data_IF_813860935747
#
_entry.id   IF_813860935747
#
_cell.length_a   1.000
_cell.length_b   1.000
_cell.length_c   1.000
_cell.angle_alpha   90.00
_cell.angle_beta   90.00
_cell.angle_gamma   90.00
#
_symmetry.space_group_name_H-M   'P 1'
#
loop_
_entity.id
_entity.type
_entity.pdbx_description
1 polymer ?
#
# COMPACT_ATOMS: atom_id res chain seq x y z
N UNK A 1 18.92 -9.61 -22.38
CA UNK A 1 18.10 -10.57 -22.19
C UNK A 1 16.85 -9.66 -22.48
N UNK A 2 16.27 -9.59 -23.11
CA UNK A 2 14.79 -9.48 -24.05
C UNK A 2 14.07 -9.70 -22.26
N UNK A 3 13.10 -8.73 -21.77
CA UNK A 3 12.00 -8.58 -21.14
C UNK A 3 11.16 -9.61 -20.67
N UNK A 4 10.67 -10.80 -20.09
CA UNK A 4 9.92 -12.33 -20.49
C UNK A 4 10.73 -13.39 -20.49
N UNK A 5 11.93 -13.18 -20.80
CA UNK A 5 12.61 -14.57 -21.16
C UNK A 5 13.76 -14.81 -20.14
N UNK A 6 14.08 -16.40 -20.13
CA UNK A 6 14.27 -17.11 -18.96
C UNK A 6 15.71 -16.74 -19.10
N UNK A 7 16.37 -16.47 -17.67
CA UNK A 7 17.29 -15.74 -17.51
C UNK A 7 18.03 -16.13 -16.27
N UNK A 8 19.10 -16.62 -16.43
CA UNK A 8 20.24 -17.40 -15.80
C UNK A 8 20.83 -16.26 -14.13
N UNK A 9 20.12 -17.07 -13.01
CA UNK A 9 20.84 -16.77 -11.96
C UNK A 9 21.84 -17.51 -11.08
N UNK A 10 22.84 -16.73 -10.62
CA UNK A 10 23.52 -17.61 -10.37
C UNK A 10 23.60 -17.72 -8.71
N UNK A 11 24.30 -18.18 -7.97
CA UNK A 11 24.00 -19.02 -6.49
C UNK A 11 25.52 -19.35 -6.01
N UNK A 12 25.87 -18.88 -5.46
CA UNK A 12 27.28 -19.24 -4.72
C UNK A 12 27.34 -19.67 -3.52
N UNK A 13 27.82 -20.95 -3.05
CA UNK A 13 27.53 -21.58 -2.14
C UNK A 13 29.35 -21.26 -1.31
N UNK A 14 28.84 -21.44 0.82
CA UNK A 14 30.11 -20.87 0.77
C UNK A 14 31.42 -22.21 0.91
N UNK A 15 30.86 -23.28 0.28
CA UNK A 15 32.03 -23.94 0.10
C UNK A 15 32.47 -23.35 -1.75
N UNK A 16 32.07 -22.70 -2.34
CA UNK A 16 32.51 -22.10 -3.31
C UNK A 16 32.16 -22.42 -4.86
N UNK A 17 30.79 -23.55 -4.30
CA UNK A 17 30.06 -24.60 -5.83
C UNK A 17 29.24 -22.65 -6.13
N UNK A 18 28.97 -23.25 -7.99
CA UNK A 18 27.89 -22.27 -8.30
C UNK A 18 27.40 -22.69 -9.32
N UNK A 19 26.14 -22.65 -8.59
CA UNK A 19 24.66 -23.29 -9.13
C UNK A 19 23.70 -22.07 -10.67
N UNK A 20 23.55 -22.66 -11.70
CA UNK A 20 22.54 -21.69 -12.37
C UNK A 20 21.09 -22.22 -12.08
N UNK A 21 20.33 -21.16 -11.66
CA UNK A 21 19.13 -21.14 -11.49
C UNK A 21 18.39 -20.32 -12.48
N UNK A 22 17.31 -21.12 -13.00
CA UNK A 22 16.57 -20.36 -14.21
C UNK A 22 15.46 -19.00 -13.65
N UNK A 23 15.78 -17.68 -13.67
CA UNK A 23 14.45 -17.45 -13.22
C UNK A 23 13.28 -17.14 -14.75
N UNK A 24 12.47 -17.49 -13.85
CA UNK A 24 11.17 -17.71 -15.51
C UNK A 24 9.98 -17.01 -15.17
N UNK A 25 9.59 -16.43 -13.37
CA UNK A 25 9.23 -15.59 -13.37
C UNK A 25 9.13 -13.88 -12.90
N UNK A 26 8.57 -12.94 -12.73
CA UNK A 26 9.31 -11.87 -12.05
C UNK A 26 10.02 -10.97 -13.00
N UNK A 27 10.29 -9.75 -12.26
CA UNK A 27 11.20 -8.98 -12.98
C UNK A 27 13.11 -9.12 -12.20
N UNK A 28 14.07 -9.16 -12.43
CA UNK A 28 15.18 -9.24 -11.49
C UNK A 28 15.43 -8.28 -10.69
N UNK A 29 15.86 -8.34 -9.70
CA UNK A 29 16.14 -7.12 -8.65
C UNK A 29 17.56 -6.66 -9.68
N UNK A 30 17.73 -5.25 -9.22
CA UNK A 30 18.66 -4.46 -9.51
C UNK A 30 18.92 -4.35 -11.17
N UNK A 31 17.89 -4.77 -12.01
CA UNK A 31 17.26 -4.50 -13.50
C UNK A 31 16.44 -2.90 -13.63
N UNK A 32 16.94 -2.25 -14.39
CA UNK A 32 16.83 -0.65 -14.17
C UNK A 32 15.30 -0.70 -14.68
N UNK A 33 14.51 -1.87 -15.23
CA UNK A 33 13.31 -0.98 -15.73
C UNK A 33 12.36 -2.06 -14.62
N UNK A 34 12.83 -2.94 -14.19
CA UNK A 34 11.94 -3.93 -13.21
C UNK A 34 11.19 -2.93 -12.28
N UNK A 35 11.09 -1.91 -11.73
CA UNK A 35 10.20 -1.09 -11.28
C UNK A 35 9.13 -0.34 -11.94
N UNK A 36 9.67 -0.34 -13.50
CA UNK A 36 8.60 0.59 -14.30
C UNK A 36 7.57 -0.39 -14.72
N UNK A 37 7.89 -1.72 -15.11
CA UNK A 37 6.96 -2.90 -15.76
C UNK A 37 6.39 -3.55 -14.22
N UNK A 38 6.93 -3.44 -12.84
CA UNK A 38 6.28 -3.88 -11.91
C UNK A 38 5.09 -2.77 -12.10
N UNK A 39 5.25 -1.51 -12.25
CA UNK A 39 4.42 -0.24 -11.60
C UNK A 39 3.20 -0.46 -12.80
N UNK A 40 3.79 -0.89 -14.26
CA UNK A 40 2.66 -1.27 -15.24
C UNK A 40 1.87 -2.46 -14.99
N UNK A 41 2.27 -3.62 -14.41
CA UNK A 41 1.39 -4.80 -14.46
C UNK A 41 0.82 -4.32 -13.35
N UNK A 42 0.73 -3.94 -11.97
CA UNK A 42 0.14 -3.69 -10.96
C UNK A 42 -0.87 -2.19 -11.21
N UNK A 43 -0.34 -1.58 -11.88
CA UNK A 43 -1.03 -0.34 -12.41
C UNK A 43 -2.91 0.01 -12.50
N UNK A 44 -3.07 -1.69 -13.51
CA UNK A 44 -4.62 -1.66 -13.58
C UNK A 44 -5.18 -2.29 -12.91
N UNK A 45 -4.20 -2.90 -11.86
CA UNK A 45 -5.59 -3.39 -11.18
C UNK A 45 -5.89 -2.25 -9.47
N UNK A 46 -5.25 -1.49 -9.49
CA UNK A 46 -4.91 -0.76 -8.27
C UNK A 46 -6.34 0.41 -9.04
N UNK A 47 -6.29 0.59 -10.51
CA UNK A 47 -7.03 1.59 -11.01
C UNK A 47 -8.50 0.77 -10.86
N UNK A 48 -9.02 -0.29 -11.36
CA UNK A 48 -10.36 -0.88 -10.85
C UNK A 48 -10.34 -0.40 -9.13
N UNK A 49 -9.76 -0.70 -8.03
CA UNK A 49 -9.89 -0.38 -6.85
C UNK A 49 -10.28 0.64 -7.18
N UNK A 50 -9.26 2.00 -7.21
CA UNK A 50 -9.91 3.61 -7.39
C UNK A 50 -11.22 4.04 -8.25
N UNK A 51 -11.50 3.57 -8.95
CA UNK A 51 -12.87 3.37 -9.56
C UNK A 51 -13.87 3.34 -8.27
N UNK A 52 -13.84 1.91 -7.86
CA UNK A 52 -14.63 1.04 -7.36
C UNK A 52 -14.89 1.71 -5.42
N UNK A 53 -14.03 3.07 -5.33
CA UNK A 53 -13.84 3.15 -4.52
C UNK A 53 -12.94 4.79 -4.12
N UNK A 54 -14.17 5.65 -4.70
CA UNK A 54 -13.83 7.01 -5.37
C UNK A 54 -13.61 8.04 -3.70
N UNK A 55 -14.22 7.29 -2.19
CA UNK A 55 -13.85 8.09 -1.22
C UNK A 55 -12.89 7.96 -0.33
N UNK A 56 -11.51 6.49 -1.15
CA UNK A 56 -10.34 6.17 -0.67
C UNK A 56 -8.96 6.70 -1.84
N UNK A 57 -8.22 7.26 -1.09
CA UNK A 57 -7.13 7.97 -1.95
C UNK A 57 -6.14 6.59 -1.85
N UNK A 58 -5.70 6.48 -3.05
CA UNK A 58 -5.02 5.18 -2.66
C UNK A 58 -3.39 5.61 -3.37
N UNK A 59 -2.25 5.50 -2.72
CA UNK A 59 -1.22 6.04 -2.93
C UNK A 59 -0.17 5.22 -3.44
N UNK A 60 0.95 5.18 -4.53
CA UNK A 60 1.39 3.46 -4.70
C UNK A 60 2.90 4.11 -5.20
N UNK A 61 3.97 3.83 -4.28
CA UNK A 61 5.59 3.87 -4.89
C UNK A 61 5.77 2.71 -4.92
N UNK A 62 5.86 1.57 -6.26
CA UNK A 62 6.14 0.52 -6.66
C UNK A 62 5.54 -0.63 -5.96
N UNK A 63 5.77 -1.17 -4.91
CA UNK A 63 5.06 -2.25 -3.69
C UNK A 63 4.40 -1.58 -2.54
N UNK A 64 4.88 -0.54 -1.96
CA UNK A 64 4.27 -0.12 -1.47
C UNK A 64 3.04 0.82 -1.33
N UNK A 65 1.93 0.03 -0.89
CA UNK A 65 0.29 0.84 -1.41
C UNK A 65 -0.19 1.57 0.25
N UNK A 66 -0.72 3.01 -0.03
CA UNK A 66 -0.96 3.17 1.30
C UNK A 66 -3.18 3.30 0.85
N UNK A 67 -3.98 2.96 1.24
CA UNK A 67 -4.98 3.58 0.99
C UNK A 67 -5.93 3.93 2.38
N UNK A 68 -6.03 5.37 2.44
CA UNK A 68 -6.52 6.62 3.27
C UNK A 68 -8.31 7.00 2.53
N UNK A 69 -9.19 6.59 3.57
CA UNK A 69 -10.29 7.01 3.49
C UNK A 69 -11.15 6.87 4.99
N UNK A 70 -12.49 7.23 4.40
CA UNK A 70 -13.15 6.47 5.26
C UNK A 70 -13.16 4.62 5.82
N UNK A 71 -12.58 4.21 6.85
CA UNK A 71 -12.94 2.90 7.71
C UNK A 71 -13.16 1.87 6.79
N UNK A 72 -14.73 1.98 7.09
CA UNK A 72 -15.23 0.93 6.11
C UNK A 72 -14.52 0.39 4.64
N UNK A 73 -14.89 1.51 3.89
CA UNK A 73 -14.24 2.10 2.53
C UNK A 73 -12.78 1.49 1.68
N UNK A 74 -12.40 2.15 3.55
CA UNK A 74 -10.52 1.47 2.97
C UNK A 74 -10.28 0.03 3.26
N UNK A 75 -11.19 -0.50 4.09
CA UNK A 75 -10.90 -1.93 4.41
C UNK A 75 -11.35 -2.73 3.25
N UNK A 76 -12.85 -2.36 2.51
CA UNK A 76 -13.36 -2.86 1.43
C UNK A 76 -12.25 -3.17 0.65
N UNK A 77 -11.86 -1.72 0.02
CA UNK A 77 -10.24 -1.15 -0.82
C UNK A 77 -9.52 -2.06 -0.55
N UNK A 78 -9.11 -2.57 0.51
CA UNK A 78 -7.68 -3.43 0.59
C UNK A 78 -8.45 -4.82 0.72
N UNK A 79 -9.35 -4.81 0.53
CA UNK A 79 -9.80 -6.41 0.15
C UNK A 79 -9.74 -6.97 -0.95
N UNK A 80 -10.48 -5.95 -1.93
CA UNK A 80 -10.31 -5.43 -3.32
C UNK A 80 -9.19 -5.92 -3.89
N UNK A 81 -8.20 -5.00 -3.38
CA UNK A 81 -6.79 -4.69 -3.62
C UNK A 81 -5.55 -6.39 -3.53
N UNK A 82 -6.00 -6.99 -2.70
CA UNK A 82 -5.46 -8.24 -2.36
C UNK A 82 -6.35 -9.72 -3.45
N UNK A 83 -7.80 -9.14 -3.54
CA UNK A 83 -8.11 -10.18 -4.68
C UNK A 83 -7.35 -10.04 -6.19
N UNK A 84 -7.47 -8.73 -6.11
CA UNK A 84 -6.82 -8.50 -7.44
C UNK A 84 -5.50 -8.75 -7.63
N UNK A 85 -4.43 -8.61 -6.13
CA UNK A 85 -2.90 -8.58 -6.74
C UNK A 85 -2.93 -10.96 -6.80
N UNK A 86 -3.65 -11.03 -6.30
CA UNK A 86 -4.02 -12.44 -6.31
C UNK A 86 -3.76 -13.40 -7.52
N UNK A 87 -4.48 -12.74 -8.71
CA UNK A 87 -4.72 -12.84 -9.88
C UNK A 87 -3.47 -13.03 -10.36
N UNK A 88 -2.39 -11.97 -9.72
CA UNK A 88 -1.06 -11.71 -10.77
C UNK A 88 -0.23 -12.59 -9.97
N UNK A 89 -0.27 -13.09 -9.10
CA UNK A 89 0.12 -14.49 -8.21
C UNK A 89 0.68 -13.38 -7.30
N UNK A 90 0.38 -12.32 -6.64
CA UNK A 90 1.28 -10.87 -6.07
C UNK A 90 0.72 -11.11 -4.19
N UNK A 91 0.95 -11.55 -3.31
CA UNK A 91 -0.07 -11.36 -2.23
C UNK A 91 0.43 -10.07 -1.20
N UNK A 92 -0.31 -9.78 -0.14
CA UNK A 92 -0.17 -8.60 0.63
C UNK A 92 0.41 -9.32 1.49
N UNK A 93 1.87 -8.58 2.32
CA UNK A 93 2.63 -8.47 3.21
C UNK A 93 2.20 -8.52 4.76
N UNK A 94 1.45 -8.87 5.40
CA UNK A 94 0.76 -9.03 6.78
C UNK A 94 1.84 -8.50 7.91
N UNK A 95 2.74 -8.99 7.65
CA UNK A 95 3.69 -8.41 9.04
C UNK A 95 4.29 -7.21 8.59
N UNK A 96 4.24 -6.89 7.48
CA UNK A 96 4.83 -5.46 6.98
C UNK A 96 3.57 -4.07 7.11
N UNK A 97 2.36 -5.21 6.95
CA UNK A 97 1.19 -4.24 6.79
C UNK A 97 0.59 -3.41 8.00
N UNK A 98 0.93 -1.95 7.97
CA UNK A 98 0.53 -1.45 9.60
C UNK A 98 -0.89 -0.50 9.11
N UNK A 99 -1.66 -1.08 9.61
CA UNK A 99 -3.37 -0.09 10.11
C UNK A 99 -2.59 0.91 10.97
N UNK A 100 -3.03 2.13 10.08
CA UNK A 100 -3.18 3.31 11.66
C UNK A 100 -3.91 3.68 11.66
N UNK A 101 -4.16 4.70 13.31
CA UNK A 101 -4.94 5.20 13.74
C UNK A 101 -4.51 5.99 14.67
N UNK A 102 -5.17 7.50 14.86
CA UNK A 102 -4.90 8.59 15.28
C UNK A 102 -4.39 8.56 16.70
N UNK A 103 -3.70 9.02 16.97
CA UNK A 103 -3.11 9.10 18.71
C UNK A 103 -4.01 8.91 19.29
N UNK A 104 -3.57 8.47 20.43
CA UNK A 104 -4.85 9.11 21.87
C UNK A 104 -6.21 8.22 21.48
N UNK A 105 -6.21 7.33 20.73
CA UNK A 105 -7.40 6.75 20.95
C UNK A 105 -7.95 5.98 21.92
N UNK A 106 -8.88 5.82 23.06
CA UNK A 106 -9.77 5.24 23.95
C UNK A 106 -8.82 3.79 23.40
N UNK A 107 -8.73 2.77 24.40
CA UNK A 107 -8.54 1.30 23.80
C UNK A 107 -10.18 0.39 23.42
N UNK A 108 -10.75 1.36 23.94
CA UNK A 108 -12.46 0.62 23.49
C UNK A 108 -12.45 0.94 22.16
N UNK A 109 -11.62 2.30 21.55
CA UNK A 109 -11.72 2.25 20.08
C UNK A 109 -10.66 1.70 19.65
N UNK A 110 -9.38 0.83 20.02
CA UNK A 110 -8.46 -0.05 19.56
C UNK A 110 -8.87 -1.02 19.26
N UNK A 111 -9.57 -1.67 20.41
CA UNK A 111 -10.37 -2.64 20.50
C UNK A 111 -11.39 -3.42 19.50
N UNK A 112 -11.87 -2.15 19.05
CA UNK A 112 -12.91 -2.28 18.16
C UNK A 112 -12.16 -2.04 16.65
N UNK A 113 -11.11 -1.55 16.58
CA UNK A 113 -10.43 -1.49 15.21
C UNK A 113 -9.89 -3.04 14.81
N UNK A 114 -9.04 -3.85 15.83
CA UNK A 114 -8.94 -4.92 16.11
C UNK A 114 -9.79 -5.85 15.70
N UNK A 115 -10.56 -6.14 16.83
CA UNK A 115 -11.61 -7.05 15.92
C UNK A 115 -12.55 -6.47 14.73
N UNK A 116 -12.52 -5.41 14.12
CA UNK A 116 -13.04 -5.40 12.57
C UNK A 116 -11.45 -5.80 11.63
N UNK A 117 -10.62 -5.62 11.87
CA UNK A 117 -9.46 -6.26 11.12
C UNK A 117 -9.53 -7.75 11.25
N UNK A 118 -9.93 -8.54 12.63
CA UNK A 118 -10.28 -9.78 12.44
C UNK A 118 -11.81 -10.17 11.79
N UNK A 119 -12.85 -9.09 11.63
CA UNK A 119 -13.77 -10.08 11.39
C UNK A 119 -13.57 -9.30 9.62
N UNK A 120 -13.86 -10.25 9.00
CA UNK A 120 -14.52 -10.76 7.64
C UNK A 120 -16.11 -10.86 7.71
N UNK A 121 -16.52 -11.06 9.16
CA UNK A 121 -18.02 -11.11 8.43
C UNK A 121 -19.20 -9.92 8.81
N UNK A 122 -19.24 -9.92 7.12
CA UNK A 122 -20.95 -9.35 6.96
C UNK A 122 -21.70 -10.58 6.01
N UNK A 123 -20.92 -11.34 5.47
CA UNK A 123 -21.83 -12.87 4.94
C UNK A 123 -21.25 -13.92 5.32
N UNK A 124 -22.09 -15.24 5.56
CA UNK A 124 -21.89 -16.21 5.42
C UNK A 124 -21.14 -16.88 3.96
N UNK A 125 -19.52 -17.12 3.95
CA UNK A 125 -19.19 -17.69 3.34
C UNK A 125 -17.66 -16.44 2.01
N UNK A 126 -17.92 -15.64 3.42
CA UNK A 126 -16.66 -14.81 2.44
C UNK A 126 -15.14 -15.15 3.21
N UNK A 127 -14.03 -14.67 2.18
CA UNK A 127 -12.86 -15.00 2.27
C UNK A 127 -12.26 -14.42 3.87
N UNK A 128 -10.85 -14.83 4.03
CA UNK A 128 -10.75 -14.33 5.85
C UNK A 128 -9.82 -12.84 5.24
N UNK A 129 -10.02 -12.05 6.65
CA UNK A 129 -9.60 -10.83 6.21
C UNK A 129 -8.51 -10.51 5.85
N UNK A 130 -7.88 -9.80 4.84
CA UNK A 130 -6.68 -9.66 4.52
C UNK A 130 -5.95 -8.76 5.85
N UNK A 131 -6.56 -7.49 6.55
CA UNK A 131 -5.78 -6.81 8.08
C UNK A 131 -5.76 -8.06 8.65
N UNK A 132 -5.95 -9.35 8.45
CA UNK A 132 -5.77 -10.40 9.70
C UNK A 132 -4.45 -10.49 10.11
N UNK A 133 -3.82 -10.07 11.11
CA UNK A 133 -2.42 -10.27 11.45
C UNK A 133 -1.55 -9.18 11.66
N UNK A 134 -2.05 -8.03 11.16
CA UNK A 134 -1.36 -6.60 10.52
C UNK A 134 -1.51 -5.94 11.94
N UNK A 135 -0.36 -5.26 12.07
CA UNK A 135 -0.12 -4.55 12.80
C UNK A 135 -0.58 -2.89 13.41
N UNK A 136 -1.44 -2.64 14.15
CA UNK A 136 -2.13 -1.51 14.81
C UNK A 136 -1.21 -0.56 14.70
N UNK A 137 -1.02 0.60 14.56
CA UNK A 137 -0.02 1.93 15.04
C UNK A 137 -0.60 2.99 14.95
N UNK A 138 -0.27 3.43 16.52
CA UNK A 138 -0.76 4.61 16.81
C UNK A 138 0.09 5.94 15.99
N UNK A 139 0.00 6.59 14.67
CA UNK A 139 0.61 7.48 14.52
C UNK A 139 -0.37 8.33 13.99
N UNK A 140 0.19 9.54 13.89
CA UNK A 140 -0.54 11.06 13.24
C UNK A 140 -0.07 10.77 11.79
N UNK A 141 -0.57 10.84 10.41
CA UNK A 141 -0.44 10.88 9.18
C UNK A 141 0.24 12.05 9.36
N UNK A 142 1.70 12.52 8.84
CA UNK A 142 1.75 13.47 8.49
C UNK A 142 1.95 13.53 6.90
N UNK A 143 1.52 14.66 6.64
CA UNK A 143 1.97 14.64 4.62
C UNK A 143 3.22 15.11 4.63
N UNK A 144 3.86 14.21 4.02
CA UNK A 144 5.08 14.95 3.81
C UNK A 144 5.08 15.48 2.36
N UNK A 145 5.28 16.62 2.49
CA UNK A 145 5.98 17.37 1.74
C UNK A 145 6.95 17.37 0.70
N UNK A 146 7.65 16.90 -0.78
CA UNK A 146 8.44 16.84 -0.84
C UNK A 146 9.22 17.90 -0.66
N UNK A 147 10.01 18.63 -0.46
CA UNK A 147 10.84 19.72 -0.07
C UNK A 147 11.48 19.47 -1.07
N UNK A 148 11.71 19.94 -2.51
CA UNK A 148 12.59 20.83 -3.55
C UNK A 148 12.46 22.21 -2.97
N UNK A 149 13.45 22.98 -2.73
CA UNK A 149 13.80 24.06 -2.71
C UNK A 149 13.29 25.49 -2.14
N UNK A 150 12.38 25.24 -1.23
CA UNK A 150 11.91 26.43 -0.66
C UNK A 150 12.40 26.28 1.12
N UNK A 151 12.89 26.72 1.69
CA UNK A 151 13.06 26.43 3.29
C UNK A 151 11.78 27.63 3.66
N UNK A 152 10.38 27.06 4.03
CA UNK A 152 9.39 27.43 4.55
C UNK A 152 9.10 27.22 6.55
N UNK A 153 9.10 28.08 7.30
CA UNK A 153 9.28 27.88 8.20
C UNK A 153 8.10 26.72 8.59
N UNK A 154 7.79 25.85 9.53
CA UNK A 154 7.73 24.39 10.07
C UNK A 154 6.13 25.06 10.20
N UNK A 155 5.86 26.03 11.02
CA UNK A 155 4.27 26.35 11.28
C UNK A 155 3.74 27.14 9.98
N UNK A 156 4.45 27.54 8.90
CA UNK A 156 3.55 27.76 7.69
C UNK A 156 3.17 27.07 6.99
N UNK A 157 3.84 25.42 6.95
CA UNK A 157 4.09 24.86 6.21
C UNK A 157 2.51 24.00 5.84
N UNK A 158 2.24 23.56 7.35
CA UNK A 158 1.13 22.77 6.99
C UNK A 158 -0.39 23.42 6.53
N UNK A 159 -0.46 24.61 6.79
CA UNK A 159 -2.21 25.31 6.52
C UNK A 159 -1.91 25.74 4.70
N UNK A 160 -0.51 25.71 4.80
CA UNK A 160 -0.21 26.14 2.87
C UNK A 160 -0.20 24.61 2.51
N UNK A 161 0.09 23.51 2.48
CA UNK A 161 -0.05 22.01 2.30
C UNK A 161 -1.41 22.30 2.28
N UNK A 162 -2.01 21.91 3.05
CA UNK A 162 -3.31 21.92 3.46
C UNK A 162 -4.42 22.43 2.29
N UNK A 163 -4.08 24.10 1.98
CA UNK A 163 -4.43 24.94 0.71
C UNK A 163 -4.58 23.77 -0.40
N UNK A 164 -3.34 23.21 -0.67
CA UNK A 164 -2.76 23.37 -1.71
C UNK A 164 -2.85 21.49 -1.89
N UNK A 165 -3.61 20.90 -1.22
CA UNK A 165 -4.09 19.35 -0.84
C UNK A 165 -5.35 19.54 -1.42
N UNK A 166 -6.21 20.54 -0.59
CA UNK A 166 -7.84 20.99 -0.98
C UNK A 166 -8.00 20.99 -2.16
N UNK A 167 -6.79 22.09 -3.03
CA UNK A 167 -6.86 22.50 -4.30
C UNK A 167 -6.80 21.48 -5.12
N UNK A 168 -5.76 20.52 -5.08
CA UNK A 168 -5.47 19.44 -6.02
C UNK A 168 -6.34 18.09 -5.61
N UNK A 169 -6.47 17.71 -4.46
CA UNK A 169 -7.78 16.41 -4.53
C UNK A 169 -9.23 16.76 -4.04
N UNK A 170 -9.60 18.42 -3.73
CA UNK A 170 -10.80 18.40 -3.32
C UNK A 170 -11.39 18.40 -1.91
N UNK A 171 -12.32 18.01 -2.11
CA UNK A 171 -12.97 17.69 -0.02
C UNK A 171 -12.51 16.43 -0.05
N UNK A 172 -11.68 15.61 -0.79
CA UNK A 172 -11.60 14.16 -0.11
C UNK A 172 -9.98 14.81 0.77
N UNK A 173 -9.65 15.72 0.45
CA UNK A 173 -8.02 16.13 1.50
C UNK A 173 -8.41 16.57 2.88
N UNK A 174 -9.85 17.06 3.18
CA UNK A 174 -10.22 17.14 4.05
C UNK A 174 -10.41 16.02 5.01
N UNK A 175 -10.69 15.37 4.62
CA UNK A 175 -11.14 13.48 5.27
C UNK A 175 -10.04 13.16 5.56
N UNK A 176 -8.81 12.99 5.00
CA UNK A 176 -7.35 12.45 5.23
C UNK A 176 -7.21 12.93 7.02
N UNK A 177 -7.97 14.21 7.51
CA UNK A 177 -7.61 14.65 8.98
C UNK A 177 -8.33 14.43 9.78
N UNK A 178 -9.64 14.37 9.79
CA UNK A 178 -10.72 13.78 10.72
C UNK A 178 -10.71 12.80 11.40
#
# INVERSE_FOLDING_TARGET
ALYGSSSPLFFATDEGEVFELKSNRGVRQGDPAAGALFAIAVHRLVDEVRRAFPDVLILQMADDTTLVGPRRSAFKAAQMLAERLSTVGLRMNTSKTQVLCKRGQLERTKARIRREMKRSRDDPGSPPSVLEGCHLTERSVAVLQCPVGEELPPEVALEHSMKRLEKEFGPAAERLLA
#
